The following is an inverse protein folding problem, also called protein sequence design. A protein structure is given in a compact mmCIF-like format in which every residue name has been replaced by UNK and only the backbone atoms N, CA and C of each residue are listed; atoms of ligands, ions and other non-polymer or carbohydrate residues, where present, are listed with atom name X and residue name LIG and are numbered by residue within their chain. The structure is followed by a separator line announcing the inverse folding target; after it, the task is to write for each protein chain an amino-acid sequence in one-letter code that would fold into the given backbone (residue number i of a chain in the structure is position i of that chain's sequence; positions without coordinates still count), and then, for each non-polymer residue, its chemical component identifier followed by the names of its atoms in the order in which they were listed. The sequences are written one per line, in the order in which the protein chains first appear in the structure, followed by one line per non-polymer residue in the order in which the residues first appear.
data_IF_336238024438
#
_entry.id   IF_336238024438
#
_cell.length_a   1.000
_cell.length_b   1.000
_cell.length_c   1.000
_cell.angle_alpha   90.00
_cell.angle_beta   90.00
_cell.angle_gamma   90.00
#
_symmetry.space_group_name_H-M   'P 1'
#
loop_
_entity.id
_entity.type
_entity.pdbx_description
1 polymer ?
#
# COMPACT_ATOMS: atom_id res chain seq x y z
N UNK A 1 19.95 -49.51 -78.00
CA UNK A 1 20.82 -48.58 -76.91
C UNK A 1 19.84 -47.84 -76.25
N UNK A 2 19.94 -47.97 -75.08
CA UNK A 2 18.99 -47.85 -74.44
C UNK A 2 20.50 -46.68 -73.17
N UNK A 3 19.63 -45.68 -73.36
CA UNK A 3 20.44 -44.06 -72.62
C UNK A 3 19.55 -44.06 -71.81
N UNK A 4 19.96 -44.57 -70.12
CA UNK A 4 19.25 -43.94 -68.78
C UNK A 4 20.02 -43.11 -68.49
N UNK A 5 18.63 -42.04 -67.98
CA UNK A 5 18.77 -40.94 -67.45
C UNK A 5 18.96 -41.37 -65.91
N UNK A 6 19.28 -40.78 -65.38
CA UNK A 6 19.26 -40.57 -63.60
C UNK A 6 18.90 -39.33 -63.51
N UNK A 7 17.94 -39.61 -63.02
CA UNK A 7 17.19 -38.58 -62.29
C UNK A 7 17.85 -38.26 -60.68
N UNK A 8 18.99 -37.27 -60.72
CA UNK A 8 19.37 -36.78 -59.08
C UNK A 8 18.21 -35.97 -58.42
N UNK A 9 17.93 -36.46 -57.16
CA UNK A 9 16.89 -35.21 -56.53
C UNK A 9 17.29 -34.14 -55.94
N UNK A 10 17.08 -33.08 -56.35
CA UNK A 10 17.42 -31.59 -55.35
C UNK A 10 17.89 -32.02 -53.95
N UNK A 11 19.13 -31.22 -53.66
CA UNK A 11 19.56 -31.14 -52.04
C UNK A 11 18.61 -30.43 -51.25
N UNK A 12 17.90 -30.39 -50.23
CA UNK A 12 17.20 -29.49 -49.08
C UNK A 12 17.99 -28.31 -49.36
N UNK A 13 17.66 -27.23 -49.37
CA UNK A 13 18.52 -25.88 -48.93
C UNK A 13 19.04 -26.05 -47.31
N UNK A 14 20.28 -25.30 -47.50
CA UNK A 14 20.61 -25.65 -45.86
C UNK A 14 19.92 -24.60 -44.75
N UNK A 15 19.46 -25.37 -44.10
CA UNK A 15 18.44 -24.59 -42.78
C UNK A 15 19.51 -23.88 -42.24
N UNK A 16 18.68 -22.39 -42.51
CA UNK A 16 19.70 -21.51 -41.63
C UNK A 16 19.73 -21.43 -40.10
N UNK A 17 21.01 -21.47 -39.33
CA UNK A 17 21.24 -21.43 -37.93
C UNK A 17 20.44 -21.01 -37.15
N UNK A 18 19.78 -19.98 -37.39
CA UNK A 18 18.61 -19.50 -36.42
C UNK A 18 17.15 -20.15 -35.96
N UNK A 19 17.51 -21.43 -36.47
CA UNK A 19 16.35 -22.15 -35.93
C UNK A 19 17.20 -23.74 -34.81
N UNK A 20 18.34 -23.20 -34.61
CA UNK A 20 18.42 -23.86 -32.69
C UNK A 20 17.15 -23.92 -32.28
N UNK A 21 16.97 -25.07 -32.23
CA UNK A 21 15.72 -25.77 -31.07
C UNK A 21 15.89 -25.10 -29.95
N UNK A 22 15.18 -24.16 -29.41
CA UNK A 22 14.59 -24.07 -28.10
C UNK A 22 14.13 -25.20 -27.39
N UNK A 23 15.06 -26.31 -27.04
CA UNK A 23 15.07 -27.20 -26.38
C UNK A 23 14.78 -27.10 -25.18
N UNK A 24 13.41 -26.82 -25.01
CA UNK A 24 12.82 -26.71 -23.25
C UNK A 24 13.62 -27.85 -22.59
N UNK A 25 14.35 -28.11 -22.08
CA UNK A 25 15.13 -28.75 -21.47
C UNK A 25 14.43 -29.39 -20.10
N UNK A 26 13.79 -30.84 -20.66
CA UNK A 26 12.39 -31.41 -19.86
C UNK A 26 12.91 -31.41 -18.37
N UNK A 27 14.40 -31.65 -18.07
CA UNK A 27 14.87 -31.95 -16.84
C UNK A 27 14.89 -30.53 -15.75
N UNK A 28 14.48 -28.99 -16.54
CA UNK A 28 14.63 -28.00 -15.87
C UNK A 28 14.27 -28.16 -14.47
N UNK A 29 14.59 -27.27 -13.77
CA UNK A 29 14.15 -27.77 -12.27
C UNK A 29 12.68 -26.83 -12.33
N UNK A 30 11.81 -26.92 -12.03
CA UNK A 30 10.18 -26.57 -12.25
C UNK A 30 10.31 -25.20 -10.94
N UNK A 31 10.22 -24.10 -11.05
CA UNK A 31 10.24 -22.77 -10.13
C UNK A 31 8.96 -22.43 -9.58
N UNK A 32 8.52 -21.99 -8.60
CA UNK A 32 7.21 -21.10 -8.19
C UNK A 32 7.63 -19.90 -8.34
N UNK A 33 6.06 -19.09 -9.08
CA UNK A 33 5.99 -17.73 -9.34
C UNK A 33 6.65 -16.74 -7.82
N UNK A 34 6.31 -17.31 -6.65
CA UNK A 34 7.17 -16.81 -5.66
C UNK A 34 8.46 -16.54 -5.77
N UNK A 35 8.74 -17.80 -6.33
CA UNK A 35 10.60 -18.25 -5.98
C UNK A 35 11.15 -16.89 -6.71
N UNK A 36 10.33 -16.30 -8.02
CA UNK A 36 10.86 -15.68 -9.20
C UNK A 36 10.17 -14.38 -9.39
N UNK A 37 9.91 -13.96 -8.11
CA UNK A 37 8.67 -12.77 -7.93
C UNK A 37 9.77 -11.43 -8.16
N UNK A 38 9.49 -10.62 -9.11
CA UNK A 38 10.70 -9.06 -9.45
C UNK A 38 9.81 -8.14 -7.93
N UNK A 39 8.89 -8.40 -7.27
CA UNK A 39 8.70 -7.27 -6.51
C UNK A 39 9.51 -7.48 -5.58
N UNK A 40 9.49 -6.45 -4.29
CA UNK A 40 10.34 -6.84 -3.01
C UNK A 40 10.13 -7.23 -2.05
N UNK A 41 9.03 -8.14 -2.53
CA UNK A 41 7.90 -9.34 -1.34
C UNK A 41 9.01 -10.07 -0.73
N UNK A 42 8.49 -10.25 0.33
CA UNK A 42 9.08 -11.54 0.93
C UNK A 42 7.92 -12.15 1.14
N UNK A 43 8.60 -13.47 0.59
CA UNK A 43 7.34 -14.95 0.91
C UNK A 43 7.60 -16.24 1.89
N UNK A 44 6.79 -16.17 2.56
CA UNK A 44 6.89 -17.43 4.21
C UNK A 44 5.98 -18.45 3.56
N UNK A 45 6.25 -19.21 4.14
CA UNK A 45 5.67 -20.79 4.38
C UNK A 45 5.11 -21.21 2.69
N UNK A 46 5.90 -21.49 1.79
CA UNK A 46 6.25 -21.35 0.42
C UNK A 46 5.44 -20.84 -0.57
N UNK A 47 5.49 -19.67 -0.02
CA UNK A 47 4.63 -18.97 -0.54
C UNK A 47 3.18 -18.42 -0.45
N UNK A 48 2.75 -18.96 1.09
CA UNK A 48 1.00 -18.99 1.49
C UNK A 48 0.87 -17.42 2.34
N UNK A 49 1.91 -17.14 2.63
CA UNK A 49 1.83 -15.68 3.29
C UNK A 49 3.04 -14.63 2.53
N UNK A 50 2.79 -13.54 2.53
CA UNK A 50 3.22 -12.80 1.34
C UNK A 50 2.96 -11.31 2.38
N UNK A 51 4.92 -10.98 2.61
CA UNK A 51 5.16 -9.63 3.42
C UNK A 51 5.75 -8.38 2.54
N UNK A 52 5.69 -7.35 2.97
CA UNK A 52 6.36 -6.32 2.24
C UNK A 52 7.37 -6.54 2.50
N UNK A 53 8.76 -5.45 2.27
CA UNK A 53 9.79 -5.84 2.61
C UNK A 53 10.56 -5.38 3.85
N UNK A 54 9.90 -4.38 4.47
CA UNK A 54 9.31 -3.75 6.09
C UNK A 54 9.34 -4.95 6.59
N UNK A 55 9.24 -6.14 6.61
CA UNK A 55 8.45 -6.91 7.38
C UNK A 55 9.28 -7.17 9.14
N UNK A 56 10.33 -6.66 8.81
CA UNK A 56 10.83 -6.55 10.55
C UNK A 56 10.41 -5.54 11.03
N UNK A 57 9.86 -4.43 10.64
CA UNK A 57 8.93 -3.57 11.61
C UNK A 57 7.61 -4.39 12.45
N UNK A 58 6.96 -5.20 12.06
CA UNK A 58 6.32 -6.34 13.01
C UNK A 58 6.16 -6.31 14.02
N UNK A 59 8.10 -6.87 14.34
CA UNK A 59 8.41 -7.14 15.59
C UNK A 59 8.40 -6.05 16.64
N UNK A 60 8.52 -4.63 16.26
CA UNK A 60 8.63 -3.55 16.71
C UNK A 60 6.70 -3.27 17.37
N UNK A 61 6.21 -3.30 15.93
CA UNK A 61 5.31 -3.15 16.43
C UNK A 61 4.24 -4.27 17.47
N UNK A 62 4.48 -5.56 17.03
CA UNK A 62 4.02 -6.63 18.43
C UNK A 62 4.60 -6.13 19.49
N UNK A 63 6.01 -5.71 19.89
CA UNK A 63 6.69 -5.41 21.12
C UNK A 63 5.81 -4.30 21.34
N UNK A 64 5.62 -3.15 21.17
CA UNK A 64 4.97 -2.04 21.51
C UNK A 64 3.02 -2.30 21.68
N UNK A 65 2.46 -3.37 21.10
CA UNK A 65 1.16 -3.97 21.82
C UNK A 65 1.88 -5.21 22.88
N UNK A 66 2.42 -5.61 23.08
CA UNK A 66 2.58 -6.83 23.90
C UNK A 66 3.13 -6.48 25.36
N UNK A 67 3.87 -5.41 25.28
CA UNK A 67 4.76 -5.19 26.24
C UNK A 67 3.57 -4.09 27.08
N UNK A 68 3.23 -3.01 26.62
CA UNK A 68 1.83 -2.83 28.16
C UNK A 68 0.69 -3.43 28.27
N UNK A 69 0.24 -4.71 27.61
CA UNK A 69 -0.22 -5.51 28.35
C UNK A 69 0.28 -6.44 28.92
N UNK A 70 1.10 -7.00 28.71
CA UNK A 70 1.76 -7.79 29.98
C UNK A 70 2.14 -7.00 31.01
N UNK A 71 2.27 -5.87 30.97
CA UNK A 71 2.43 -4.94 32.59
C UNK A 71 1.22 -4.88 33.09
N UNK A 72 0.42 -4.28 32.48
CA UNK A 72 -0.97 -4.67 32.59
C UNK A 72 -1.52 -5.56 33.70
N UNK A 73 -1.31 -6.75 32.84
CA UNK A 73 -1.53 -8.27 33.19
C UNK A 73 -0.70 -8.27 34.97
N UNK A 74 0.26 -8.18 34.37
CA UNK A 74 1.27 -8.73 35.76
C UNK A 74 1.19 -7.86 36.91
N UNK A 75 0.86 -6.29 36.97
CA UNK A 75 0.79 -5.43 37.93
C UNK A 75 -0.87 -4.77 38.26
N UNK A 76 -1.37 -4.42 37.36
CA UNK A 76 -2.88 -3.74 37.67
C UNK A 76 -3.73 -4.66 38.18
N UNK A 77 -4.07 -5.79 36.79
CA UNK A 77 -4.45 -6.70 36.97
C UNK A 77 -4.70 -7.89 38.54
N UNK A 78 -3.67 -8.11 38.77
CA UNK A 78 -3.38 -8.56 40.62
C UNK A 78 -4.04 -7.71 41.31
N UNK A 79 -3.82 -6.73 41.05
CA UNK A 79 -4.36 -5.70 42.41
C UNK A 79 -5.72 -5.81 41.96
N UNK A 80 -6.04 -5.98 40.98
CA UNK A 80 -7.78 -5.54 40.65
C UNK A 80 -8.55 -7.01 40.99
N UNK A 81 -7.41 -8.14 41.12
CA UNK A 81 -8.23 -9.44 41.09
C UNK A 81 -8.29 -9.63 42.96
N UNK A 82 -7.18 -9.03 43.59
CA UNK A 82 -7.58 -9.31 44.72
C UNK A 82 -8.22 -8.04 45.66
N UNK A 83 -8.82 -6.87 44.82
CA UNK A 83 -9.78 -5.96 45.27
C UNK A 83 -11.23 -6.79 44.84
N UNK A 84 -11.36 -6.91 43.12
CA UNK A 84 -12.42 -7.66 43.45
C UNK A 84 -12.62 -8.54 43.68
N UNK A 85 -14.15 -9.19 43.81
CA UNK A 85 -14.31 -10.87 44.26
C UNK A 85 -13.74 -11.35 43.03
N UNK A 86 -13.16 -12.63 43.05
CA UNK A 86 -12.52 -13.22 42.25
C UNK A 86 -12.91 -13.53 40.95
N UNK A 87 -13.84 -14.43 40.72
CA UNK A 87 -15.01 -14.12 39.24
C UNK A 87 -14.41 -12.86 38.12
N UNK A 88 -14.61 -11.70 39.32
CA UNK A 88 -14.73 -9.93 38.26
C UNK A 88 -13.44 -9.91 37.35
N UNK A 89 -12.53 -10.30 38.63
CA UNK A 89 -10.72 -10.27 38.18
C UNK A 89 -9.99 -11.16 37.17
N UNK A 90 -10.61 -11.82 37.24
CA UNK A 90 -10.58 -12.98 36.51
C UNK A 90 -10.83 -12.50 35.00
N UNK A 91 -12.34 -12.53 35.03
CA UNK A 91 -12.35 -11.81 33.72
C UNK A 91 -11.87 -10.99 32.80
N UNK A 92 -11.78 -9.92 33.82
CA UNK A 92 -10.72 -8.45 33.43
C UNK A 92 -9.65 -9.17 32.20
N UNK A 93 -8.87 -10.07 32.99
CA UNK A 93 -7.52 -10.56 32.17
C UNK A 93 -8.06 -11.66 31.31
N UNK A 94 -8.86 -12.32 31.30
CA UNK A 94 -9.44 -13.10 30.30
C UNK A 94 -9.91 -12.72 29.23
N UNK A 95 -10.19 -10.96 29.27
CA UNK A 95 -11.10 -10.47 27.92
C UNK A 95 -9.50 -9.61 28.01
N UNK A 96 -9.23 -9.32 28.25
CA UNK A 96 -7.58 -8.43 27.57
C UNK A 96 -7.20 -9.49 27.06
N UNK A 97 -6.36 -10.40 27.43
CA UNK A 97 -5.38 -11.62 26.96
C UNK A 97 -6.34 -11.66 25.40
N UNK A 98 -7.61 -12.25 25.20
CA UNK A 98 -8.25 -12.97 24.34
C UNK A 98 -8.36 -11.46 23.04
N UNK A 99 -8.33 -10.15 23.60
CA UNK A 99 -8.55 -9.15 22.65
C UNK A 99 -7.32 -9.29 22.55
N UNK A 100 -6.17 -9.29 23.05
CA UNK A 100 -4.79 -8.74 22.30
C UNK A 100 -4.09 -10.09 21.21
N UNK A 101 -4.93 -10.91 21.78
CA UNK A 101 -4.55 -12.43 20.51
C UNK A 101 -5.46 -12.08 19.08
N UNK A 102 -6.92 -11.42 19.50
CA UNK A 102 -7.78 -10.72 18.37
C UNK A 102 -6.59 -9.47 17.86
N UNK A 103 -6.09 -8.82 18.47
CA UNK A 103 -5.12 -7.77 17.32
C UNK A 103 -4.06 -8.23 17.10
N UNK A 104 -3.32 -9.10 17.63
CA UNK A 104 -1.92 -9.73 16.36
C UNK A 104 -2.71 -10.56 15.96
N UNK A 105 -3.35 -11.17 15.80
CA UNK A 105 -4.03 -11.97 14.67
C UNK A 105 -4.62 -11.12 13.63
N UNK A 106 -5.22 -9.96 13.48
CA UNK A 106 -5.83 -9.00 12.97
C UNK A 106 -4.31 -8.55 12.10
N UNK A 107 -2.90 -7.50 13.03
CA UNK A 107 -1.66 -7.60 12.34
C UNK A 107 -1.24 -8.65 11.93
N UNK A 108 -1.17 -9.69 11.82
CA UNK A 108 -0.86 -10.91 10.94
C UNK A 108 -1.71 -11.22 9.85
N UNK A 109 -2.87 -11.18 9.61
CA UNK A 109 -3.64 -11.16 8.54
C UNK A 109 -4.03 -9.44 7.62
N UNK A 110 -3.52 -8.33 8.10
CA UNK A 110 -3.08 -7.43 7.54
C UNK A 110 -1.28 -7.17 6.65
N UNK A 111 -0.41 -7.74 7.69
CA UNK A 111 0.91 -7.82 6.82
C UNK A 111 1.13 -9.15 6.56
N UNK A 112 0.55 -10.04 6.39
CA UNK A 112 1.41 -11.33 5.46
C UNK A 112 0.26 -11.71 4.92
N UNK A 113 -0.95 -10.79 4.14
CA UNK A 113 -1.57 -10.98 3.08
C UNK A 113 -1.12 -10.49 2.17
N UNK A 114 -1.40 -10.73 0.66
CA UNK A 114 -1.60 -9.87 -0.57
C UNK A 114 -2.38 -8.80 -0.45
N UNK A 115 -1.81 -7.79 -1.10
CA UNK A 115 -2.91 -6.47 -0.56
C UNK A 115 -3.64 -6.32 -2.09
N UNK A 116 -3.39 -7.02 -3.06
CA UNK A 116 -4.05 -6.77 -4.33
C UNK A 116 -3.19 -6.21 -5.58
N UNK A 117 -1.90 -7.16 -5.30
CA UNK A 117 -1.22 -6.95 -6.15
C UNK A 117 -1.33 -7.32 -7.54
N UNK A 118 -1.72 -6.38 -9.05
CA UNK A 118 -1.91 -6.52 -10.16
C UNK A 118 -0.67 -7.43 -10.43
N UNK A 119 -0.46 -8.17 -11.54
CA UNK A 119 0.41 -9.29 -12.54
C UNK A 119 0.81 -8.03 -13.16
N UNK A 120 2.31 -8.43 -13.71
CA UNK A 120 3.05 -7.20 -14.05
C UNK A 120 2.66 -7.70 -15.72
N UNK A 121 2.72 -7.47 -16.57
CA UNK A 121 2.18 -7.62 -17.89
C UNK A 121 3.52 -7.59 -18.51
N UNK A 122 3.32 -9.16 -19.39
CA UNK A 122 4.87 -9.45 -19.85
C UNK A 122 5.34 -8.99 -21.07
N UNK A 123 4.23 -8.78 -22.06
CA UNK A 123 4.26 -7.54 -23.09
C UNK A 123 3.88 -6.38 -22.70
N UNK A 124 4.15 -4.71 -23.08
CA UNK A 124 3.49 -3.98 -23.10
C UNK A 124 2.33 -4.01 -24.43
N UNK A 125 0.89 -3.01 -23.71
CA UNK A 125 0.18 -3.04 -24.58
C UNK A 125 0.28 -2.81 -25.52
N UNK A 126 -0.21 -3.26 -26.95
CA UNK A 126 0.21 -2.68 -28.20
C UNK A 126 -0.99 -1.51 -28.25
N UNK A 127 -0.33 -0.36 -29.60
CA UNK A 127 -0.97 0.81 -29.86
C UNK A 127 -2.16 0.92 -30.35
N UNK A 128 -2.18 -0.26 -31.26
CA UNK A 128 -3.43 -0.79 -32.13
C UNK A 128 -4.56 -1.26 -31.92
N UNK A 129 -4.17 -1.56 -30.74
CA UNK A 129 -5.72 -2.78 -29.80
C UNK A 129 -6.91 -1.95 -29.66
N UNK A 130 -6.65 -0.57 -29.18
CA UNK A 130 -7.24 0.34 -28.78
C UNK A 130 -8.09 1.42 -29.67
N UNK A 131 -8.06 1.32 -31.00
CA UNK A 131 -8.92 2.15 -32.00
C UNK A 131 -10.41 1.58 -31.86
N UNK A 132 -10.90 0.61 -31.25
CA UNK A 132 -12.51 0.24 -31.79
C UNK A 132 -13.55 1.22 -30.93
N UNK A 133 -12.94 2.72 -30.63
CA UNK A 133 -13.21 3.41 -30.45
C UNK A 133 -13.58 4.65 -31.62
N UNK A 134 -14.47 4.88 -32.27
CA UNK A 134 -14.42 5.34 -33.63
C UNK A 134 -14.37 7.35 -33.36
N UNK A 135 -13.05 7.65 -34.29
CA UNK A 135 -13.10 8.73 -34.66
C UNK A 135 -12.55 8.66 -36.13
N UNK A 136 -13.12 9.48 -36.87
CA UNK A 136 -12.41 9.29 -38.25
C UNK A 136 -11.62 10.58 -38.57
N UNK A 137 -10.12 10.13 -38.61
CA UNK A 137 -9.36 11.30 -39.40
C UNK A 137 -8.27 10.90 -39.80
N UNK A 138 -8.47 10.89 -41.62
CA UNK A 138 -7.73 10.97 -42.13
C UNK A 138 -6.56 12.14 -41.96
N UNK A 139 -4.98 11.67 -41.88
CA UNK A 139 -3.96 12.58 -42.33
C UNK A 139 -2.81 11.75 -41.99
N UNK A 140 -2.09 11.27 -43.34
CA UNK A 140 -0.77 10.74 -43.30
C UNK A 140 0.10 11.66 -42.53
N UNK A 141 1.07 11.38 -41.35
CA UNK A 141 2.33 11.46 -40.73
C UNK A 141 3.26 10.32 -40.51
N UNK A 142 3.71 10.17 -41.10
CA UNK A 142 5.39 9.00 -40.72
C UNK A 142 5.50 9.43 -39.55
N UNK A 143 5.06 8.23 -38.17
CA UNK A 143 5.36 8.14 -36.59
C UNK A 143 6.59 7.75 -36.83
N UNK A 144 7.63 8.62 -36.01
CA UNK A 144 8.55 7.59 -35.37
C UNK A 144 8.13 7.62 -34.23
N UNK A 145 8.77 5.98 -33.35
CA UNK A 145 8.46 5.60 -32.21
C UNK A 145 7.15 6.15 -31.38
N UNK A 146 6.72 4.52 -31.62
CA UNK A 146 5.46 4.24 -31.11
C UNK A 146 5.78 4.37 -29.50
N UNK A 147 5.70 5.52 -29.09
CA UNK A 147 5.66 5.78 -27.53
C UNK A 147 3.95 5.67 -27.12
N UNK A 148 3.74 4.97 -26.04
CA UNK A 148 2.40 4.63 -25.46
C UNK A 148 2.11 5.83 -24.85
N UNK A 149 0.79 6.05 -24.92
CA UNK A 149 0.37 7.67 -24.15
C UNK A 149 0.66 7.37 -22.72
N UNK A 150 1.07 8.48 -21.95
CA UNK A 150 1.41 8.45 -20.59
C UNK A 150 0.34 8.36 -19.36
N UNK A 151 -1.16 8.90 -20.07
CA UNK A 151 -2.28 8.69 -19.64
C UNK A 151 -3.22 8.04 -20.61
N UNK A 152 -4.26 7.53 -20.13
CA UNK A 152 -5.45 7.09 -20.90
C UNK A 152 -6.53 7.03 -19.66
N UNK A 153 -8.03 7.56 -20.52
CA UNK A 153 -9.03 7.64 -20.18
C UNK A 153 -9.82 6.42 -19.66
N UNK A 154 -10.25 6.50 -18.84
CA UNK A 154 -11.29 5.01 -18.44
C UNK A 154 -12.73 5.55 -18.03
N UNK A 155 -13.64 4.82 -18.49
CA UNK A 155 -14.95 5.15 -17.49
C UNK A 155 -15.07 4.54 -16.93
N UNK A 156 -15.91 5.02 -15.44
CA UNK A 156 -16.12 4.66 -14.28
C UNK A 156 -17.47 5.17 -13.15
N UNK A 157 -18.19 4.48 -13.37
CA UNK A 157 -19.60 4.60 -13.15
C UNK A 157 -19.99 6.22 -13.51
N UNK A 158 -19.89 5.95 -15.19
CA UNK A 158 -20.42 7.40 -16.15
C UNK A 158 -19.28 8.84 -15.67
N UNK A 159 -18.43 8.74 -15.36
CA UNK A 159 -17.40 9.58 -15.26
C UNK A 159 -15.87 9.07 -15.44
N UNK A 160 -15.42 10.04 -16.77
CA UNK A 160 -13.86 9.57 -17.27
C UNK A 160 -13.05 9.98 -15.61
N UNK A 161 -11.99 8.82 -15.97
CA UNK A 161 -11.00 8.66 -14.64
C UNK A 161 -9.69 8.89 -15.35
N UNK A 162 -8.91 9.31 -15.11
CA UNK A 162 -7.60 9.12 -16.10
C UNK A 162 -6.41 8.34 -15.22
N UNK A 163 -6.45 7.25 -15.90
CA UNK A 163 -5.36 5.93 -15.10
C UNK A 163 -3.76 6.55 -16.02
N UNK A 164 -2.94 6.50 -15.22
CA UNK A 164 -1.20 6.52 -15.81
C UNK A 164 -0.85 4.89 -16.12
N UNK A 165 0.08 4.97 -17.32
CA UNK A 165 1.16 4.31 -17.61
C UNK A 165 1.94 4.14 -16.32
N UNK A 166 2.00 2.69 -16.13
CA UNK A 166 3.04 2.20 -15.03
C UNK A 166 4.51 1.84 -16.06
N UNK A 167 5.61 1.49 -16.17
CA UNK A 167 6.67 1.40 -17.00
C UNK A 167 7.13 0.59 -16.21
N UNK A 168 7.18 -0.04 -14.75
CA UNK A 168 8.00 -0.98 -14.18
C UNK A 168 7.36 -2.48 -14.30
N UNK A 169 5.63 -2.14 -14.29
CA UNK A 169 4.81 -3.17 -14.71
C UNK A 169 4.06 -3.33 -15.64
N UNK A 170 4.93 -2.28 -16.54
CA UNK A 170 4.01 -2.45 -18.62
C UNK A 170 2.36 -2.53 -18.50
N UNK A 171 2.17 -1.63 -17.82
CA UNK A 171 0.30 -1.89 -17.43
C UNK A 171 0.11 -0.59 -17.42
N UNK A 172 -0.94 -0.32 -18.44
CA UNK A 172 -2.09 0.91 -17.68
C UNK A 172 -2.37 0.66 -16.20
N UNK A 173 -2.26 1.41 -15.39
CA UNK A 173 -2.76 0.88 -13.99
C UNK A 173 -4.30 0.47 -13.80
N UNK A 174 -5.10 0.27 -13.60
CA UNK A 174 -6.60 -0.02 -13.51
C UNK A 174 -6.45 1.40 -12.72
N UNK A 175 -8.08 1.95 -12.59
CA UNK A 175 -8.62 2.47 -11.71
C UNK A 175 -8.52 2.46 -9.92
N UNK A 176 -7.66 3.40 -9.01
CA UNK A 176 -7.67 3.47 -7.70
C UNK A 176 -6.24 2.24 -7.79
N UNK A 177 -5.25 2.22 -8.78
CA UNK A 177 -4.29 1.00 -8.55
C UNK A 177 -2.97 2.35 -8.45
N UNK A 178 -2.43 1.95 -7.33
CA UNK A 178 -0.71 3.26 -7.85
C UNK A 178 -0.03 1.89 -7.35
N UNK A 179 1.76 2.31 -8.22
CA UNK A 179 2.49 1.95 -8.26
C UNK A 179 3.18 2.40 -6.28
N UNK A 180 3.61 1.31 -5.47
CA UNK A 180 4.40 1.68 -4.90
C UNK A 180 5.81 1.39 -5.06
N UNK A 181 6.85 2.12 -4.86
CA UNK A 181 8.33 2.02 -5.04
C UNK A 181 8.96 1.24 -4.23
N UNK A 182 8.25 1.17 -2.91
CA UNK A 182 8.96 0.22 -1.91
C UNK A 182 8.60 -1.21 -1.93
N UNK A 183 7.76 -1.63 -2.44
CA UNK A 183 7.41 -2.93 -2.22
C UNK A 183 7.73 -3.56 -4.01
N UNK A 184 7.49 -2.36 -4.71
CA UNK A 184 8.19 -2.20 -6.46
C UNK A 184 7.14 -3.41 -7.05
N UNK A 185 5.60 -2.78 -6.65
CA UNK A 185 4.67 -3.64 -7.43
C UNK A 185 3.47 -2.68 -7.61
N UNK A 186 2.29 -2.55 -8.89
CA UNK A 186 1.22 -1.92 -8.40
C UNK A 186 0.00 -2.36 -7.93
N UNK A 187 -0.85 -1.74 -7.13
CA UNK A 187 -1.33 -2.47 -5.74
C UNK A 187 -2.83 -1.88 -6.17
N UNK A 188 -3.87 -2.63 -6.22
CA UNK A 188 -5.34 -2.19 -6.97
C UNK A 188 -5.57 -2.06 -5.04
N UNK A 189 -6.15 -0.79 -5.39
CA UNK A 189 -7.23 0.04 -4.69
C UNK A 189 -5.98 0.69 -3.49
N UNK A 190 -4.93 1.28 -3.75
CA UNK A 190 -3.74 1.28 -2.74
C UNK A 190 -4.36 2.48 -1.68
N UNK A 191 -4.08 2.33 -0.91
CA UNK A 191 -4.29 3.05 0.52
C UNK A 191 -2.82 3.82 0.36
N UNK A 192 -1.79 2.93 1.30
CA UNK A 192 -0.48 3.31 1.37
C UNK A 192 0.36 2.22 1.86
N UNK A 193 2.17 2.53 1.64
CA UNK A 193 2.12 1.79 2.25
C UNK A 193 3.01 1.79 3.56
N UNK A 194 2.50 1.04 5.06
CA UNK A 194 2.51 1.27 6.09
C UNK A 194 3.86 0.53 7.44
N UNK A 195 4.97 1.23 7.00
CA UNK A 195 6.17 0.55 8.05
C UNK A 195 5.72 -0.21 9.35
N UNK A 196 4.53 0.11 10.17
CA UNK A 196 4.17 -0.15 10.98
C UNK A 196 3.50 -2.01 10.36
N UNK A 197 2.89 -2.01 9.25
CA UNK A 197 2.79 -3.97 9.50
C UNK A 197 3.91 -4.28 8.39
N UNK A 198 4.71 -3.15 8.10
CA UNK A 198 5.31 -3.86 6.63
C UNK A 198 4.88 -4.10 5.82
N UNK A 199 3.90 -3.87 5.04
CA UNK A 199 3.38 -4.29 3.91
C UNK A 199 2.66 -2.66 3.57
N UNK A 200 2.63 -2.81 2.21
CA UNK A 200 0.80 -1.66 1.71
C UNK A 200 0.03 -2.62 1.86
N UNK A 201 -0.99 -1.28 2.09
CA UNK A 201 -2.36 -1.27 2.25
C UNK A 201 -3.07 -0.89 1.08
N UNK A 202 -4.16 -1.99 0.58
CA UNK A 202 -4.46 -1.89 -0.40
C UNK A 202 -6.59 -2.89 -0.71
N UNK A 203 -6.48 -3.10 -1.46
CA UNK A 203 -8.04 -3.56 -1.99
C UNK A 203 -8.38 -5.04 -0.78
N UNK A 204 -7.30 -6.10 -0.80
CA UNK A 204 -7.37 -7.09 -0.29
C UNK A 204 -7.22 -7.17 1.67
N UNK A 205 -6.60 -6.15 1.69
CA UNK A 205 -5.85 -6.19 3.99
C UNK A 205 -6.86 -5.36 3.80
N UNK A 206 -7.18 -3.93 3.17
CA UNK A 206 -7.74 -2.89 4.02
C UNK A 206 -8.61 -3.09 5.10
N UNK A 207 -9.57 -4.01 5.04
CA UNK A 207 -10.20 -4.36 6.54
C UNK A 207 -9.69 -5.15 7.54
N UNK A 208 -8.61 -5.31 7.39
CA UNK A 208 -7.92 -6.23 8.36
C UNK A 208 -6.97 -5.23 8.83
N UNK A 209 -6.33 -4.35 8.42
CA UNK A 209 -5.83 -2.87 8.42
C UNK A 209 -6.69 -2.16 9.45
N UNK A 210 -8.07 -1.74 8.59
CA UNK A 210 -9.29 -0.81 9.59
C UNK A 210 -9.47 -1.74 11.13
N UNK A 211 -9.92 -3.19 11.23
CA UNK A 211 -10.25 -3.80 12.46
C UNK A 211 -8.94 -3.59 13.38
N UNK A 212 -7.35 -3.80 12.68
CA UNK A 212 -6.40 -3.80 13.51
C UNK A 212 -6.34 -2.27 13.97
N UNK A 213 -6.27 -1.48 13.33
CA UNK A 213 -6.06 -0.19 13.94
C UNK A 213 -7.16 0.12 15.02
N UNK A 214 -8.34 0.28 14.75
CA UNK A 214 -9.28 0.37 15.84
C UNK A 214 -9.61 -0.71 17.16
N UNK A 215 -9.76 -1.60 16.70
CA UNK A 215 -9.06 -3.12 17.74
C UNK A 215 -8.42 -2.72 18.76
N UNK A 216 -6.63 -1.71 18.21
CA UNK A 216 -5.65 -1.64 18.85
C UNK A 216 -6.40 -0.42 19.85
N UNK A 217 -6.58 0.69 19.24
CA UNK A 217 -7.38 1.91 19.78
C UNK A 217 -8.29 1.17 20.90
N UNK A 218 -8.74 0.65 20.85
CA UNK A 218 -9.95 -0.16 21.82
C UNK A 218 -9.25 -0.67 22.96
N UNK A 219 -8.23 -1.51 22.55
CA UNK A 219 -7.49 -2.02 23.61
C UNK A 219 -6.74 -0.93 24.21
N UNK A 220 -6.17 -0.07 24.00
CA UNK A 220 -5.51 0.97 24.45
C UNK A 220 -6.42 2.05 25.48
N UNK A 221 -7.48 2.32 25.06
CA UNK A 221 -8.83 2.62 26.01
C UNK A 221 -8.92 1.94 27.14
N UNK A 222 -9.35 0.49 26.89
CA UNK A 222 -9.35 -0.55 28.13
C UNK A 222 -8.25 -0.44 28.84
N UNK A 223 -7.11 -0.60 28.60
CA UNK A 223 -5.73 -0.26 29.56
C UNK A 223 -5.88 0.97 30.35
N UNK A 224 -6.47 1.72 29.73
CA UNK A 224 -6.00 3.10 30.27
C UNK A 224 -7.25 3.39 31.21
N UNK A 225 -8.78 3.01 30.94
CA UNK A 225 -9.86 3.01 31.92
C UNK A 225 -9.88 2.43 33.00
N UNK A 226 -8.86 0.89 33.00
CA UNK A 226 -8.57 -0.17 34.31
C UNK A 226 -6.99 0.73 35.07
N UNK A 227 -6.56 1.04 34.26
CA UNK A 227 -5.44 1.92 35.20
C UNK A 227 -6.03 3.34 36.07
N UNK A 228 -7.07 3.92 35.57
CA UNK A 228 -7.95 4.40 36.56
C UNK A 228 -8.28 4.08 37.66
N UNK A 229 -9.12 2.74 37.26
CA UNK A 229 -10.25 2.28 38.09
C UNK A 229 -9.03 1.85 39.41
N UNK A 230 -8.05 0.99 38.70
CA UNK A 230 -6.91 1.21 40.29
C UNK A 230 -6.44 2.25 40.48
N UNK A 231 -6.04 2.93 40.38
CA UNK A 231 -5.95 4.15 41.03
C UNK A 231 -6.77 4.97 41.53
N UNK A 232 -7.54 4.79 41.46
CA UNK A 232 -9.34 5.26 42.52
C UNK A 232 -9.19 4.08 43.05
N UNK A 233 -9.22 3.18 43.17
CA UNK A 233 -8.88 2.34 44.08
C UNK A 233 -8.00 2.52 45.28
N UNK A 234 -6.89 2.57 44.90
CA UNK A 234 -5.74 2.90 45.68
C UNK A 234 -5.87 4.39 46.37
N UNK A 235 -6.34 5.58 45.98
CA UNK A 235 -6.73 6.62 46.80
C UNK A 235 -7.84 6.54 47.49
N UNK A 236 -9.08 5.40 47.33
CA UNK A 236 -9.93 4.97 48.36
C UNK A 236 -9.27 4.06 49.71
N UNK A 237 -8.83 3.16 49.24
CA UNK A 237 -8.17 2.58 49.92
C UNK A 237 -7.33 2.91 51.37
N UNK A 238 -6.32 3.73 50.73
CA UNK A 238 -5.35 4.76 51.41
C UNK A 238 -5.36 6.36 52.26
N UNK A 239 -7.12 6.29 51.33
CA UNK A 239 -7.42 7.89 51.82
C UNK A 239 -6.19 8.81 51.11
N UNK A 240 -5.78 8.52 50.46
CA UNK A 240 -4.34 9.25 49.76
C UNK A 240 -4.32 10.29 48.06
N UNK A 241 -3.88 11.11 48.04
CA UNK A 241 -3.84 11.73 46.81
C UNK A 241 -3.21 11.20 45.66
N UNK A 242 -3.87 11.89 44.41
CA UNK A 242 -3.44 11.57 43.11
C UNK A 242 -2.07 11.16 42.86
N UNK A 243 -1.22 11.81 43.49
CA UNK A 243 0.58 12.13 43.68
C UNK A 243 0.80 10.59 44.35
N UNK A 244 0.31 10.70 45.20
CA UNK A 244 0.56 9.28 46.51
C UNK A 244 0.58 8.12 45.58
N UNK A 245 -1.11 8.08 44.82
CA UNK A 245 -1.49 6.82 44.37
C UNK A 245 -0.67 6.59 43.38
N UNK A 246 0.30 7.36 42.54
CA UNK A 246 1.22 7.02 41.66
C UNK A 246 2.32 6.53 42.00
N UNK A 247 2.79 6.97 43.00
CA UNK A 247 3.99 6.65 43.95
C UNK A 247 3.69 5.08 44.10
N UNK A 248 2.42 4.93 45.03
CA UNK A 248 2.03 3.08 45.21
C UNK A 248 2.18 2.54 44.06
N UNK A 249 1.42 3.11 42.88
CA UNK A 249 1.61 2.09 41.46
C UNK A 249 1.91 2.89 40.36
N UNK A 250 3.51 2.89 40.36
CA UNK A 250 3.98 3.55 38.99
C UNK A 250 4.04 3.01 37.56
N UNK A 251 3.55 1.54 37.66
CA UNK A 251 3.39 1.15 36.46
C UNK A 251 2.30 1.66 35.97
N UNK A 252 0.88 1.60 36.67
CA UNK A 252 -0.39 2.49 36.60
C UNK A 252 -0.36 3.73 35.66
N UNK A 253 1.02 4.53 36.42
CA UNK A 253 1.05 5.99 36.13
C UNK A 253 1.84 5.68 34.90
N UNK A 254 2.37 4.90 34.47
CA UNK A 254 3.02 4.68 33.12
C UNK A 254 2.75 4.37 31.51
N UNK A 255 1.23 3.51 32.35
CA UNK A 255 0.57 2.81 31.38
C UNK A 255 -0.20 4.08 30.64
N UNK A 256 -0.71 4.86 32.03
CA UNK A 256 -1.82 6.19 31.29
C UNK A 256 -1.00 6.71 30.45
N UNK A 257 -0.15 7.17 30.97
CA UNK A 257 0.78 8.13 30.02
C UNK A 257 0.68 7.34 28.57
N UNK A 258 1.35 6.26 28.51
CA UNK A 258 1.54 5.35 27.41
C UNK A 258 0.38 5.58 26.47
N UNK A 259 -0.78 4.74 26.97
CA UNK A 259 -2.18 4.63 26.21
C UNK A 259 -2.52 5.93 26.03
N UNK A 260 -2.56 7.29 26.11
CA UNK A 260 -2.72 8.43 26.02
C UNK A 260 -2.08 9.28 25.21
N UNK A 261 -0.75 8.62 24.93
CA UNK A 261 -0.17 9.37 23.36
C UNK A 261 -0.66 7.92 22.84
N UNK A 262 -0.43 7.27 22.65
CA UNK A 262 -0.86 5.68 21.66
C UNK A 262 -2.37 6.27 20.83
N UNK A 263 -3.42 6.35 21.83
CA UNK A 263 -4.82 6.98 22.01
C UNK A 263 -4.88 8.58 20.93
N UNK A 264 -4.02 9.09 20.96
CA UNK A 264 -3.87 10.58 20.28
C UNK A 264 -3.51 10.01 18.64
N UNK A 265 -2.45 9.52 18.72
CA UNK A 265 -1.89 8.99 17.63
C UNK A 265 -3.22 7.97 16.73
N UNK A 266 -2.63 6.86 17.78
CA UNK A 266 -3.62 5.74 16.92
C UNK A 266 -5.21 6.22 16.65
N UNK A 267 -5.76 6.46 17.91
CA UNK A 267 -7.56 6.71 17.70
C UNK A 267 -7.55 7.92 16.59
N UNK A 268 -6.41 8.96 16.01
CA UNK A 268 -6.37 9.53 15.54
C UNK A 268 -6.42 9.39 14.01
N UNK A 269 -5.72 7.87 13.68
CA UNK A 269 -5.68 7.44 12.91
C UNK A 269 -6.65 6.28 12.39
N UNK A 270 -7.27 6.10 13.61
CA UNK A 270 -8.76 5.35 13.51
C UNK A 270 -9.82 6.33 13.21
N UNK A 271 -9.58 7.48 13.31
CA UNK A 271 -11.25 8.17 12.95
C UNK A 271 -10.94 8.71 11.81
N UNK A 272 -9.64 8.87 11.28
CA UNK A 272 -9.14 8.98 10.16
C UNK A 272 -9.56 8.66 8.64
N UNK A 273 -9.51 6.98 8.96
CA UNK A 273 -9.47 6.18 8.25
C UNK A 273 -11.30 5.38 8.40
N UNK A 274 -12.00 6.22 9.22
CA UNK A 274 -13.58 5.86 9.28
C UNK A 274 -13.86 7.14 8.69
N UNK A 275 -13.54 8.39 8.67
CA UNK A 275 -14.11 8.57 7.65
C UNK A 275 -13.59 8.76 6.32
N UNK A 276 -12.79 7.94 5.25
CA UNK A 276 -12.59 7.54 4.38
C UNK A 276 -13.35 6.52 3.93
N UNK A 277 -13.52 5.45 4.85
CA UNK A 277 -14.29 4.56 4.78
C UNK A 277 -16.00 5.11 4.65
N UNK A 278 -15.98 6.21 5.05
CA UNK A 278 -17.57 6.68 5.15
C UNK A 278 -17.79 7.38 3.90
N UNK A 279 -16.97 7.95 2.96
CA UNK A 279 -16.54 8.98 1.91
C UNK A 279 -16.52 7.88 0.49
N UNK A 280 -16.09 6.75 0.75
CA UNK A 280 -15.40 5.65 -0.02
C UNK A 280 -14.30 6.40 -0.83
N UNK A 281 -12.99 6.74 -0.24
CA UNK A 281 -11.87 7.25 -0.35
C UNK A 281 -10.61 6.43 -0.02
N UNK A 282 -9.65 6.67 -0.54
CA UNK A 282 -8.25 5.75 0.12
C UNK A 282 -7.54 6.90 0.26
N UNK A 283 -6.70 7.02 1.73
CA UNK A 283 -5.16 7.68 1.73
C UNK A 283 -5.22 8.83 0.14
N UNK A 284 -4.49 7.56 -0.16
CA UNK A 284 -4.06 7.95 -1.54
C UNK A 284 -4.92 9.00 -2.34
N UNK A 285 -6.03 8.51 -2.65
CA UNK A 285 -7.39 9.32 -3.06
C UNK A 285 -7.04 10.77 -2.48
N UNK A 286 -7.36 11.09 -0.93
CA UNK A 286 -7.62 12.08 -0.29
C UNK A 286 -6.60 12.93 -0.82
N UNK A 287 -5.61 12.35 -0.78
CA UNK A 287 -4.09 13.45 -0.35
C UNK A 287 -3.71 14.23 -1.73
N UNK A 288 -3.57 12.90 -3.46
CA UNK A 288 -3.29 13.42 -4.77
C UNK A 288 -4.54 13.65 -5.38
N UNK A 289 -6.01 13.04 -4.92
CA UNK A 289 -6.66 13.77 -5.80
C UNK A 289 -7.60 14.58 -4.86
N UNK A 290 -7.76 15.45 -4.30
CA UNK A 290 -8.34 16.38 -3.41
C UNK A 290 -9.44 16.88 -4.48
N UNK A 291 -11.09 16.46 -4.52
CA UNK A 291 -11.37 16.03 -5.88
C UNK A 291 -11.61 17.56 -6.42
N UNK A 292 -11.10 17.69 -7.76
CA UNK A 292 -11.03 19.19 -8.20
C UNK A 292 -13.15 20.06 -8.29
N UNK A 293 -13.62 19.85 -7.79
CA UNK A 293 -14.92 20.09 -7.13
C UNK A 293 -15.69 18.79 -7.38
N UNK A 294 -15.17 17.73 -8.14
CA UNK A 294 -16.14 16.74 -9.01
C UNK A 294 -16.05 15.24 -7.54
N UNK A 295 -17.48 15.05 -7.36
CA UNK A 295 -18.18 14.28 -6.55
C UNK A 295 -17.42 12.87 -6.95
N UNK A 296 -16.91 11.98 -5.84
CA UNK A 296 -16.39 10.63 -5.63
C UNK A 296 -17.18 9.86 -6.37
N UNK A 297 -16.41 9.47 -7.26
CA UNK A 297 -17.81 8.31 -8.83
C UNK A 297 -17.67 7.09 -7.82
N UNK A 298 -16.62 6.65 -6.79
CA UNK A 298 -17.21 5.10 -5.80
C UNK A 298 -17.97 5.44 -4.45
N UNK A 299 -18.29 6.61 -3.84
CA UNK A 299 -19.62 6.70 -2.93
C UNK A 299 -20.72 6.57 -3.36
N UNK A 300 -21.26 5.25 -2.59
CA UNK A 300 -22.30 4.90 -2.55
C UNK A 300 -23.30 4.96 -1.56
N UNK A 301 -23.24 5.99 -0.38
CA UNK A 301 -23.70 6.40 0.71
C UNK A 301 -23.13 5.71 2.02
N UNK A 302 -22.90 6.48 3.19
CA UNK A 302 -22.67 5.29 4.66
C UNK A 302 -22.41 4.03 4.54
N UNK A 303 -24.18 3.54 4.14
CA UNK A 303 -24.07 2.32 4.94
C UNK A 303 -23.52 1.63 3.54
N UNK A 304 -23.85 1.78 2.34
CA UNK A 304 -23.16 1.18 0.76
C UNK A 304 -21.48 1.34 1.14
N UNK A 305 -20.92 1.82 1.99
CA UNK A 305 -19.70 1.99 1.57
C UNK A 305 -19.03 1.21 3.18
N UNK A 306 -19.67 1.27 4.23
CA UNK A 306 -19.51 0.47 5.37
C UNK A 306 -19.58 -1.42 4.79
N UNK A 307 -21.29 -1.40 3.91
CA UNK A 307 -21.21 -2.82 3.95
C UNK A 307 -19.96 -3.48 2.66
N UNK A 308 -19.31 -2.71 2.07
CA UNK A 308 -18.62 -2.88 0.72
C UNK A 308 -17.13 -2.98 1.60
N UNK A 309 -16.88 -2.46 2.69
CA UNK A 309 -15.31 -2.76 3.49
C UNK A 309 -15.65 -4.02 4.40
N UNK A 310 -16.32 -4.16 5.64
CA UNK A 310 -16.59 -5.30 6.41
C UNK A 310 -17.40 -6.40 5.59
N UNK A 311 -18.07 -6.19 5.02
CA UNK A 311 -19.38 -7.41 4.49
C UNK A 311 -18.94 -7.92 3.50
N UNK A 312 -18.33 -7.16 2.32
CA UNK A 312 -18.44 -7.93 0.65
C UNK A 312 -17.84 -9.15 1.07
N UNK A 313 -17.34 -9.94 0.06
CA UNK A 313 -16.58 -10.54 -0.40
C UNK A 313 -15.30 -10.30 -0.54
N UNK A 314 -13.67 -10.95 0.29
CA UNK A 314 -12.43 -10.58 -0.10
C UNK A 314 -12.35 -11.00 -1.73
N UNK A 315 -11.93 -10.53 -2.70
CA UNK A 315 -11.53 -10.83 -3.99
C UNK A 315 -10.63 -12.16 -4.11
N UNK A 316 -9.88 -13.29 -5.09
CA UNK A 316 -9.21 -13.34 -5.15
C UNK A 316 -7.71 -12.75 -5.34
N UNK A 317 -6.70 -13.83 -5.34
CA UNK A 317 -5.76 -12.93 -5.31
C UNK A 317 -5.58 -12.99 -7.49
N UNK A 318 -4.95 -12.10 -8.01
CA UNK A 318 -4.28 -11.77 -9.46
C UNK A 318 -3.23 -12.92 -9.33
N UNK A 319 -2.61 -12.80 -8.41
CA UNK A 319 -1.56 -13.67 -9.12
C UNK A 319 -1.48 -14.92 -8.11
N UNK A 320 -1.36 -16.07 -8.78
CA UNK A 320 -1.33 -17.65 -8.30
C UNK A 320 0.13 -18.15 -8.11
N UNK A 321 0.90 -17.31 -6.61
CA UNK A 321 2.31 -17.00 -5.93
C UNK A 321 2.87 -19.12 -6.03
N UNK A 322 1.80 -19.53 -6.31
CA UNK A 322 2.39 -21.37 -6.00
C UNK A 322 2.30 -22.05 -7.04
N UNK A 323 2.17 -21.46 -8.31
CA UNK A 323 1.76 -21.85 -10.06
C UNK A 323 3.27 -21.98 -9.99
N UNK A 324 3.88 -23.39 -11.26
CA UNK A 324 4.70 -23.56 -11.19
C UNK A 324 5.21 -22.91 -12.55
N UNK A 325 6.32 -22.66 -12.78
CA UNK A 325 6.77 -21.66 -13.99
C UNK A 325 7.42 -22.59 -14.86
N UNK A 326 7.98 -22.75 -16.31
CA UNK A 326 8.61 -23.67 -17.09
C UNK A 326 10.00 -22.39 -17.16
N UNK A 327 10.65 -23.32 -17.17
CA UNK A 327 12.25 -22.58 -16.90
C UNK A 327 12.52 -21.25 -18.44
N UNK A 328 11.54 -21.30 -19.47
CA UNK A 328 11.65 -20.26 -20.35
C UNK A 328 11.26 -18.93 -20.51
N UNK A 329 10.15 -18.89 -19.15
CA UNK A 329 9.37 -18.11 -19.07
C UNK A 329 10.54 -17.22 -18.12
N UNK A 330 11.49 -17.17 -17.39
CA UNK A 330 12.41 -16.44 -16.69
C UNK A 330 13.03 -16.09 -17.28
N UNK A 331 13.49 -16.53 -18.73
CA UNK A 331 14.36 -15.45 -19.62
C UNK A 331 13.25 -14.60 -20.43
N UNK A 332 12.25 -14.92 -20.33
CA UNK A 332 11.39 -14.04 -21.26
C UNK A 332 10.87 -12.47 -20.28
N UNK A 333 10.96 -12.99 -18.68
CA UNK A 333 10.94 -12.20 -17.78
C UNK A 333 12.46 -11.63 -17.77
N UNK A 334 13.53 -12.02 -17.77
CA UNK A 334 14.54 -11.27 -17.33
C UNK A 334 15.15 -10.34 -18.44
N UNK A 335 14.62 -10.41 -19.35
CA UNK A 335 15.18 -9.64 -20.78
C UNK A 335 14.66 -8.30 -20.80
N UNK A 336 15.32 -7.15 -20.12
CA UNK A 336 15.31 -6.01 -20.48
C UNK A 336 16.53 -5.47 -21.05
N UNK A 337 16.71 -5.00 -22.24
CA UNK A 337 18.33 -4.90 -22.78
C UNK A 337 19.41 -4.23 -21.81
N UNK A 338 20.50 -4.29 -22.18
CA UNK A 338 21.52 -3.62 -21.26
C UNK A 338 21.97 -2.58 -22.76
N UNK A 339 21.67 -1.01 -22.26
CA UNK A 339 22.48 -0.38 -23.03
C UNK A 339 24.03 -0.17 -23.27
N UNK A 340 24.30 -0.15 -24.25
CA UNK A 340 25.58 0.39 -24.77
C UNK A 340 26.92 0.43 -24.32
N UNK A 341 27.51 -0.20 -24.50
CA UNK A 341 29.02 -0.29 -24.24
C UNK A 341 29.90 1.07 -24.45
N UNK A 342 30.83 0.91 -23.98
CA UNK A 342 32.20 2.05 -23.98
C UNK A 342 33.56 1.34 -22.99
N UNK A 343 34.37 1.40 -23.95
CA UNK A 343 35.83 0.51 -23.69
C UNK A 343 36.53 2.03 -22.99
N UNK A 344 37.19 1.54 -21.61
CA UNK A 344 38.23 2.45 -21.50
C UNK A 344 39.08 2.25 -19.80
N UNK A 345 40.64 2.03 -19.93
CA UNK A 345 41.27 0.86 -18.87
C UNK A 345 41.46 0.49 -18.07
N UNK A 346 42.64 -0.20 -17.36
CA UNK A 346 42.80 -0.19 -15.78
C UNK A 346 43.30 0.35 -14.91
N UNK A 347 43.19 0.72 -13.99
CA UNK A 347 43.69 0.75 -12.85
C UNK A 347 44.55 2.18 -12.25
N UNK A 348 45.06 2.10 -10.87
CA UNK A 348 44.73 1.70 -9.27
C UNK A 348 44.18 2.78 -8.71
N UNK A 349 43.55 2.09 -7.43
CA UNK A 349 42.98 2.79 -6.01
C UNK A 349 43.79 3.65 -5.13
N UNK A 350 42.76 4.84 -5.05
CA UNK A 350 43.13 5.52 -3.42
C UNK A 350 42.34 6.25 -2.95
N UNK A 351 41.50 5.94 -1.45
CA UNK A 351 41.71 6.95 -0.39
C UNK A 351 40.10 7.54 -1.06
N UNK A 352 38.82 7.78 -0.02
CA UNK A 352 38.09 8.33 0.47
C UNK A 352 37.92 9.91 -0.41
N UNK A 353 36.72 10.13 -0.55
CA UNK A 353 35.69 11.25 0.21
C UNK A 353 34.41 11.22 -0.38
N UNK A 354 33.63 11.85 0.28
CA UNK A 354 31.93 12.16 0.53
C UNK A 354 32.02 12.87 -0.94
N UNK A 355 30.50 12.64 -1.45
CA UNK A 355 30.01 13.76 -2.29
C UNK A 355 28.84 13.29 -2.68
N UNK A 356 27.36 13.54 -2.33
CA UNK A 356 26.53 13.44 -2.74
C UNK A 356 26.32 13.97 -4.28
N UNK A 357 25.03 13.38 -4.80
CA UNK A 357 24.53 13.27 -6.19
C UNK A 357 24.40 12.05 -6.96
N UNK A 358 22.83 11.50 -7.24
CA UNK A 358 22.09 11.12 -8.05
C UNK A 358 20.87 10.45 -7.58
N UNK A 359 19.55 11.69 -7.51
CA UNK A 359 18.38 11.00 -7.09
C UNK A 359 17.02 12.00 -7.73
N UNK A 360 17.98 12.67 -8.90
CA UNK A 360 17.08 13.67 -8.83
C UNK A 360 16.57 13.95 -10.24
N UNK A 361 15.72 12.23 -10.88
CA UNK A 361 15.38 12.26 -12.31
C UNK A 361 14.15 12.22 -12.04
N UNK A 362 13.16 11.08 -11.02
CA UNK A 362 11.98 10.68 -11.11
C UNK A 362 11.06 12.17 -10.11
N UNK A 363 12.19 12.60 -9.00
CA UNK A 363 11.41 14.06 -8.33
C UNK A 363 10.97 15.14 -9.01
N UNK A 364 11.75 15.08 -10.27
CA UNK A 364 11.24 16.19 -10.91
C UNK A 364 9.69 16.77 -11.69
N UNK A 365 9.73 15.33 -11.95
CA UNK A 365 7.86 15.21 -12.74
C UNK A 365 6.90 15.22 -11.37
N UNK A 366 7.50 14.51 -10.39
CA UNK A 366 6.30 15.17 -8.75
C UNK A 366 6.74 15.97 -8.44
N UNK A 367 7.62 17.25 -8.53
CA UNK A 367 7.58 18.32 -7.99
C UNK A 367 7.14 19.36 -8.78
N UNK A 368 7.00 19.20 -10.32
CA UNK A 368 6.11 20.45 -11.09
C UNK A 368 5.00 19.80 -11.03
N UNK A 369 4.25 18.77 -10.67
CA UNK A 369 2.80 18.27 -10.54
C UNK A 369 2.73 19.35 -9.30
N UNK A 370 3.71 19.93 -8.22
CA UNK A 370 3.14 20.27 -7.03
C UNK A 370 3.09 22.01 -7.36
N UNK A 371 4.34 22.51 -8.35
CA UNK A 371 4.05 23.49 -8.49
C UNK A 371 3.03 24.49 -9.78
N UNK A 372 3.19 23.36 -10.22
CA UNK A 372 2.13 23.83 -11.34
C UNK A 372 0.39 24.24 -10.22
N UNK A 373 0.06 22.91 -9.50
CA UNK A 373 -0.97 23.35 -8.41
C UNK A 373 -0.88 24.73 -7.57
N UNK A 374 0.52 25.16 -6.79
CA UNK A 374 0.26 25.73 -6.08
C UNK A 374 0.39 27.38 -6.98
N UNK A 375 0.73 27.10 -8.32
CA UNK A 375 0.42 28.59 -8.89
C UNK A 375 -0.96 28.72 -9.66
N UNK A 376 -1.66 27.54 -9.65
CA UNK A 376 -3.14 27.40 -9.96
C UNK A 376 -3.96 27.97 -8.73
N UNK A 377 -3.38 28.27 -7.40
CA UNK A 377 -4.02 28.61 -5.98
C UNK A 377 -3.63 29.96 -5.75
N UNK A 378 -2.46 30.77 -6.11
CA UNK A 378 -2.25 31.81 -6.40
C UNK A 378 -3.16 32.85 -7.01
N UNK A 379 -4.07 32.52 -7.65
CA UNK A 379 -4.86 33.46 -8.75
C UNK A 379 -6.57 33.68 -7.99
N UNK A 380 -6.53 34.16 -6.70
CA UNK A 380 -8.04 34.05 -5.88
C UNK A 380 -8.04 35.19 -5.08
N UNK A 381 -8.41 36.72 -5.79
CA UNK A 381 -8.16 37.61 -4.93
C UNK A 381 -9.37 37.59 -3.98
N UNK A 382 -8.98 37.67 -2.30
CA UNK A 382 -9.86 38.05 -1.62
C UNK A 382 -11.29 38.60 -1.53
N UNK A 383 -12.28 37.36 -1.09
CA UNK A 383 -13.51 37.89 -1.13
C UNK A 383 -13.61 38.58 0.29
N UNK A 384 -13.85 39.90 0.48
CA UNK A 384 -14.19 40.88 1.58
C UNK A 384 -15.76 41.88 1.36
N UNK A 385 -16.82 41.35 2.11
CA UNK A 385 -18.09 41.88 2.20
C UNK A 385 -19.00 42.54 1.62
N UNK A 386 -20.59 42.10 2.06
CA UNK A 386 -21.58 42.82 1.17
C UNK A 386 -21.84 44.06 1.19
N UNK A 387 -22.59 44.54 -0.01
CA UNK A 387 -23.14 46.01 0.04
C UNK A 387 -24.05 45.97 0.49
N UNK A 388 -23.69 47.45 1.30
CA UNK A 388 -25.02 47.95 2.04
C UNK A 388 -25.36 49.37 1.24
N UNK A 389 -26.31 49.26 0.41
CA UNK A 389 -26.89 50.68 -0.36
C UNK A 389 -27.45 51.50 1.31
N UNK A 390 -26.69 52.86 1.31
CA UNK A 390 -28.18 53.84 1.69
C UNK A 390 -27.05 55.34 1.36
N UNK A 391 -28.23 55.82 0.93
CA UNK A 391 -27.82 57.70 0.60
C UNK A 391 -26.66 58.46 0.83
N UNK A 392 -26.52 59.44 0.99
CA UNK A 392 -26.80 60.99 0.40
C UNK A 392 -25.27 61.80 1.42
N UNK A 393 -25.16 62.70 0.52
CA UNK A 393 -24.41 64.01 0.95
C UNK A 393 -23.07 64.06 1.75
N UNK A 394 -22.28 65.26 1.45
CA UNK A 394 -21.38 66.17 1.46
C UNK A 394 -21.17 66.30 2.83
N UNK A 395 -19.71 66.60 3.50
CA UNK A 395 -19.16 67.58 4.17
C UNK A 395 -18.85 67.42 5.35
N UNK A 396 -17.55 67.75 5.48
CA UNK A 396 -16.52 68.48 6.48
C UNK A 396 -16.64 68.17 8.29
N UNK A 397 -15.38 68.13 8.47
CA UNK A 397 -14.92 68.19 9.73
C UNK A 397 -14.72 66.83 11.00
#
# INVERSE_FOLDING_TARGET
MMQGSMHANPLPPPLSDSNRRIMEDPNAPSQRVYQVWKGNNRFCLGGRLIFGPDVRSIFLTLFLIVTPVIMFCAFVTRSLINEFQHPFGNLIVTICAVFTVYVITLLFLTSGRDPGIIPRNPHPPDPEDEDNGSGISADGRQSSASSLPPTKDVMVNDKVVKVKYCQTCMLYRPPRCSHCSICNNCVERFDHHCPWVGQCIGKRNYRFFFMFVSSTTMLCLYVFAFCWVNLGKIMDAYHCNLWRAFLKSPVSGILILYTFIVVWFVGGLTAFHAYLIFTNQTTYENFRYRCDGKKNPYNRGCSGNILEIFFSKIPSSNNNFRSKVKGDSSSSLTTSMPLGHAMSPEMPKRSFDIKTGKRQAVSAEDFEDILSQIESVGGLERCGQPRHANWDHRANW
#
